data_IF_727552488098
#
_entry.id   IF_727552488098
#
_cell.length_a   1.000
_cell.length_b   1.000
_cell.length_c   1.000
_cell.angle_alpha   90.00
_cell.angle_beta   90.00
_cell.angle_gamma   90.00
#
_symmetry.space_group_name_H-M   'P 1'
#
loop_
_entity.id
_entity.type
_entity.pdbx_description
1 polymer ?
#
# COMPACT_ATOMS: atom_id res chain seq x y z
N UNK A 1 -8.71 7.94 22.22
CA UNK A 1 -7.86 6.49 22.78
C UNK A 1 -6.93 6.98 20.89
N UNK A 2 -6.00 6.08 20.72
CA UNK A 2 -5.43 6.07 18.84
C UNK A 2 -5.54 4.69 18.42
N UNK A 3 -6.37 5.03 17.27
CA UNK A 3 -6.53 3.64 16.53
C UNK A 3 -6.09 4.01 14.94
N UNK A 4 -5.85 3.32 14.24
CA UNK A 4 -5.41 3.04 12.84
C UNK A 4 -6.14 3.06 11.78
N UNK A 5 -6.35 3.90 11.24
CA UNK A 5 -7.24 3.46 9.95
C UNK A 5 -7.46 1.80 9.51
N UNK A 6 -6.38 1.23 9.14
CA UNK A 6 -6.27 -0.46 8.88
C UNK A 6 -7.02 -1.11 9.87
N UNK A 7 -6.67 -0.61 11.34
CA UNK A 7 -7.04 -1.40 12.49
C UNK A 7 -9.06 -1.08 12.72
N UNK A 8 -9.50 -0.04 12.36
CA UNK A 8 -11.12 0.35 11.79
C UNK A 8 -11.52 -0.47 10.98
N UNK A 9 -10.73 -0.34 9.67
CA UNK A 9 -11.63 -1.40 8.28
C UNK A 9 -11.67 -3.17 8.69
N UNK A 10 -10.75 -3.09 9.42
CA UNK A 10 -10.83 -4.66 9.71
C UNK A 10 -11.21 -5.11 10.82
N UNK A 11 -11.73 -4.40 12.04
CA UNK A 11 -12.23 -4.92 13.00
C UNK A 11 -13.62 -4.54 13.00
N UNK A 12 -14.30 -3.99 12.08
CA UNK A 12 -15.81 -3.06 12.24
C UNK A 12 -16.54 -4.10 10.92
N UNK A 13 -17.43 -4.59 11.70
CA UNK A 13 -18.66 -5.54 10.85
C UNK A 13 -19.20 -4.97 10.21
N UNK A 14 -18.90 -5.30 9.00
CA UNK A 14 -19.45 -4.87 7.32
C UNK A 14 -20.71 -5.27 7.22
N UNK A 15 -21.64 -4.65 6.45
CA UNK A 15 -22.91 -5.35 5.49
C UNK A 15 -22.94 -5.91 4.91
N UNK A 16 -23.23 -6.66 4.30
CA UNK A 16 -23.25 -8.05 2.75
C UNK A 16 -22.89 -6.80 1.89
N UNK A 17 -21.84 -7.29 1.02
CA UNK A 17 -21.19 -6.35 0.39
C UNK A 17 -20.35 -5.15 0.71
N UNK A 18 -20.22 -5.30 2.10
CA UNK A 18 -19.58 -4.27 2.31
C UNK A 18 -20.01 -2.19 2.19
N UNK A 19 -19.43 -2.09 3.58
CA UNK A 19 -19.79 -0.02 3.18
C UNK A 19 -19.75 0.79 1.85
N UNK A 20 -18.80 0.29 1.22
CA UNK A 20 -18.71 0.97 -0.23
C UNK A 20 -17.98 -0.92 -1.20
N UNK A 21 -19.40 -1.33 -1.78
CA UNK A 21 -19.23 -2.64 -1.96
C UNK A 21 -18.36 -2.38 -3.78
N UNK A 22 -17.15 -3.74 -3.57
CA UNK A 22 -16.49 -4.07 -4.74
C UNK A 22 -17.01 -3.43 -6.05
N UNK A 23 -17.82 -4.08 -6.29
CA UNK A 23 -18.90 -4.02 -7.63
C UNK A 23 -18.88 -2.60 -8.01
N UNK A 24 -18.97 -1.04 -7.22
CA UNK A 24 -19.30 -0.14 -7.68
C UNK A 24 -17.89 0.29 -8.23
N UNK A 25 -16.89 -0.21 -8.24
CA UNK A 25 -15.02 -0.34 -8.52
C UNK A 25 -15.00 -0.84 -10.11
N UNK A 26 -14.84 0.00 -11.35
CA UNK A 26 -14.38 0.21 -12.38
C UNK A 26 -12.98 -1.02 -12.83
N UNK A 27 -13.51 -2.17 -13.07
CA UNK A 27 -12.11 -2.90 -13.46
C UNK A 27 -11.50 -2.36 -15.18
N UNK A 28 -9.54 -2.20 -14.89
CA UNK A 28 -9.21 -1.93 -16.29
C UNK A 28 -8.52 -2.92 -16.05
N UNK A 29 -8.18 -3.92 -16.92
CA UNK A 29 -7.19 -4.82 -17.23
C UNK A 29 -6.14 -3.91 -18.33
N UNK A 30 -5.00 -4.36 -17.66
CA UNK A 30 -3.85 -3.79 -18.36
C UNK A 30 -2.81 -5.04 -19.45
N UNK A 31 -2.49 -4.68 -20.45
CA UNK A 31 -1.75 -5.89 -20.91
C UNK A 31 0.11 -6.16 -20.31
N UNK A 32 0.33 -7.12 -20.31
CA UNK A 32 1.73 -7.28 -19.91
C UNK A 32 2.67 -8.53 -20.55
N UNK A 33 3.54 -7.99 -21.29
CA UNK A 33 4.25 -8.81 -22.21
C UNK A 33 5.08 -10.04 -21.36
N UNK A 34 5.47 -10.14 -20.10
CA UNK A 34 5.31 -11.37 -19.50
C UNK A 34 4.55 -11.61 -18.42
N UNK A 35 4.46 -12.93 -18.54
CA UNK A 35 3.66 -13.61 -17.72
C UNK A 35 4.62 -13.89 -16.14
N UNK A 36 3.90 -13.99 -14.67
CA UNK A 36 4.26 -14.04 -13.59
C UNK A 36 4.76 -15.60 -13.94
N UNK A 37 6.11 -15.95 -12.69
CA UNK A 37 6.59 -17.37 -12.71
C UNK A 37 5.40 -18.01 -12.02
N UNK A 38 4.88 -19.19 -12.03
CA UNK A 38 4.22 -19.56 -10.83
C UNK A 38 4.88 -20.12 -9.42
N UNK A 39 6.15 -20.75 -9.64
CA UNK A 39 7.17 -21.14 -8.77
C UNK A 39 7.88 -19.99 -7.82
N UNK A 40 7.06 -18.78 -7.00
CA UNK A 40 8.30 -17.86 -6.15
C UNK A 40 8.13 -18.37 -4.93
N UNK A 41 9.00 -17.99 -4.71
CA UNK A 41 9.84 -18.57 -2.59
C UNK A 41 9.33 -17.13 -2.16
N UNK A 42 9.23 -17.04 -0.58
CA UNK A 42 8.92 -15.84 0.09
C UNK A 42 7.20 -15.64 0.25
N UNK A 43 7.01 -14.93 1.14
CA UNK A 43 5.38 -14.38 1.46
C UNK A 43 5.11 -13.21 0.65
N UNK A 44 3.71 -13.42 0.82
CA UNK A 44 3.53 -12.26 -0.78
C UNK A 44 3.32 -11.20 0.08
N UNK A 45 2.99 -11.05 1.44
CA UNK A 45 3.48 -9.83 1.75
C UNK A 45 4.78 -9.18 1.70
N UNK A 46 5.45 -9.92 1.83
CA UNK A 46 6.62 -9.80 2.05
C UNK A 46 7.36 -8.96 0.83
N UNK A 47 6.96 -9.73 -0.83
CA UNK A 47 6.81 -9.46 -1.94
C UNK A 47 6.15 -7.94 -2.22
N UNK A 48 4.97 -7.89 -1.49
CA UNK A 48 4.09 -6.74 -1.53
C UNK A 48 4.61 -5.67 -1.46
N UNK A 49 5.65 -5.51 -0.15
CA UNK A 49 6.12 -4.80 0.31
C UNK A 49 7.45 -4.13 -0.19
N UNK A 50 7.96 -4.93 -0.45
CA UNK A 50 9.09 -4.70 -1.81
C UNK A 50 8.49 -4.02 -3.16
N UNK A 51 7.74 -4.44 -3.79
CA UNK A 51 7.35 -3.96 -4.84
C UNK A 51 7.15 -2.57 -4.67
N UNK A 52 6.09 -2.14 -3.38
CA UNK A 52 5.68 -0.91 -3.11
C UNK A 52 6.73 -0.19 -3.25
N UNK A 53 7.79 -0.39 -1.85
CA UNK A 53 9.26 0.47 -1.39
C UNK A 53 10.03 0.32 -2.71
N UNK A 54 10.24 -0.31 -3.78
CA UNK A 54 11.02 -0.24 -4.86
C UNK A 54 10.25 0.96 -5.95
N UNK A 55 9.01 0.55 -6.36
CA UNK A 55 8.25 1.56 -7.03
C UNK A 55 7.86 2.84 -6.59
N UNK A 56 7.76 3.07 -5.30
CA UNK A 56 7.72 4.78 -4.42
C UNK A 56 9.35 5.39 -4.96
N UNK A 57 10.34 4.63 -4.93
CA UNK A 57 11.97 5.08 -4.81
C UNK A 57 12.00 5.25 -6.38
N UNK A 58 11.39 4.34 -7.14
CA UNK A 58 11.71 4.77 -9.00
C UNK A 58 10.21 6.01 -9.28
N UNK A 59 9.57 5.88 -8.31
CA UNK A 59 9.04 7.16 -8.63
C UNK A 59 9.53 8.40 -8.13
N UNK A 60 10.74 8.36 -7.78
CA UNK A 60 11.39 9.37 -7.17
C UNK A 60 11.44 10.31 -5.57
N UNK A 61 11.15 8.79 -4.79
CA UNK A 61 11.09 9.03 -3.44
C UNK A 61 12.49 8.90 -2.78
N UNK A 62 12.88 9.11 -1.86
CA UNK A 62 14.11 9.32 -1.26
C UNK A 62 14.18 7.50 -1.00
N UNK A 63 15.07 7.01 -0.72
CA UNK A 63 15.46 5.33 -0.28
C UNK A 63 15.38 5.77 1.13
N UNK A 64 16.30 6.36 2.06
CA UNK A 64 16.16 6.35 3.33
C UNK A 64 14.73 7.02 4.18
N UNK A 65 13.91 8.04 3.05
CA UNK A 65 12.80 7.91 3.88
C UNK A 65 11.67 7.13 3.60
N UNK A 66 12.06 6.51 2.42
CA UNK A 66 11.16 4.46 2.09
C UNK A 66 11.52 3.38 2.79
N UNK A 67 12.57 3.48 3.58
CA UNK A 67 13.31 2.49 4.10
C UNK A 67 13.80 3.19 6.11
N UNK A 68 12.91 4.01 6.11
CA UNK A 68 12.87 4.38 7.64
C UNK A 68 12.71 3.53 8.40
N UNK A 69 11.46 2.68 8.53
CA UNK A 69 10.59 1.54 8.78
C UNK A 69 11.73 0.17 9.09
N UNK A 70 12.36 -0.06 8.23
CA UNK A 70 13.24 -1.13 7.66
C UNK A 70 14.39 -0.84 8.77
N UNK A 71 14.55 0.79 9.07
CA UNK A 71 16.02 1.13 9.90
C UNK A 71 15.59 0.69 11.47
N UNK A 72 14.18 1.20 11.90
CA UNK A 72 14.01 0.21 12.89
C UNK A 72 13.65 -0.68 13.29
N UNK A 73 13.18 -2.12 12.24
CA UNK A 73 13.32 -3.09 12.28
C UNK A 73 14.85 -4.19 12.29
N UNK A 74 16.20 -3.18 11.85
CA UNK A 74 17.18 -3.94 11.80
C UNK A 74 17.84 -3.17 13.16
N UNK A 75 17.56 -2.49 13.91
CA UNK A 75 18.39 -2.26 15.40
C UNK A 75 17.32 -2.65 16.24
N UNK A 76 16.69 -3.41 16.11
CA UNK A 76 15.56 -4.86 16.54
C UNK A 76 16.21 -5.96 16.54
N UNK A 77 16.88 -6.25 15.85
CA UNK A 77 17.56 -7.35 15.82
C UNK A 77 19.15 -6.94 15.73
N UNK A 78 19.40 -5.84 16.19
CA UNK A 78 21.45 -5.64 16.60
C UNK A 78 21.91 -5.59 15.00
N UNK A 79 20.95 -5.81 13.74
CA UNK A 79 21.69 -5.98 12.48
C UNK A 79 22.25 -4.82 11.91
N UNK A 80 23.26 -3.82 11.93
CA UNK A 80 23.25 -2.57 11.97
C UNK A 80 23.83 -2.11 9.97
N UNK A 81 23.83 -2.60 9.64
CA UNK A 81 24.49 -2.30 8.31
C UNK A 81 23.10 -1.67 7.58
N UNK A 82 23.23 -0.45 7.50
CA UNK A 82 22.10 0.71 7.38
C UNK A 82 22.61 1.59 5.74
N UNK A 83 24.15 0.74 5.22
CA UNK A 83 24.21 1.01 4.09
C UNK A 83 24.11 0.27 2.95
N UNK A 84 22.74 -1.11 3.06
CA UNK A 84 22.16 -1.46 2.34
C UNK A 84 20.70 -0.39 1.34
N UNK A 85 20.52 0.50 2.48
CA UNK A 85 19.64 1.39 2.14
C UNK A 85 20.17 2.00 0.72
N UNK A 86 21.84 2.35 0.45
CA UNK A 86 22.10 3.13 0.02
C UNK A 86 22.43 1.70 -1.96
N UNK A 87 22.33 0.87 -1.81
CA UNK A 87 22.28 -0.37 -2.99
C UNK A 87 21.29 -0.29 -3.58
N UNK A 88 19.91 -0.26 -3.22
CA UNK A 88 19.31 -0.07 -3.73
C UNK A 88 18.45 0.99 -5.00
N UNK A 89 19.04 0.79 -6.40
CA UNK A 89 19.47 1.90 -7.23
C UNK A 89 18.71 1.90 -8.43
N UNK A 90 18.37 0.52 -8.39
CA UNK A 90 17.46 0.10 -9.75
C UNK A 90 16.55 -1.29 -10.21
N UNK A 91 16.92 -1.58 -10.86
CA UNK A 91 15.56 -3.09 -11.37
C UNK A 91 16.91 -4.25 -11.45
N UNK A 92 18.07 -4.04 -11.13
CA UNK A 92 19.29 -4.93 -11.42
C UNK A 92 18.75 -5.88 -10.49
N UNK A 93 19.28 -7.53 -10.19
CA UNK A 93 18.88 -8.23 -9.26
C UNK A 93 19.71 -7.72 -7.42
N UNK A 94 20.70 -7.44 -7.66
CA UNK A 94 21.37 -6.53 -6.41
C UNK A 94 20.60 -5.67 -5.95
N UNK A 95 19.78 -4.74 -6.80
CA UNK A 95 18.85 -3.52 -5.67
C UNK A 95 17.27 -4.42 -5.26
N UNK A 96 17.47 -5.25 -5.86
CA UNK A 96 15.40 -6.15 -5.96
C UNK A 96 16.13 -6.81 -4.56
N UNK A 97 17.22 -7.76 -4.25
CA UNK A 97 17.63 -8.02 -2.96
C UNK A 97 17.89 -7.16 -1.63
N UNK A 98 18.88 -6.29 -1.84
CA UNK A 98 18.31 -5.45 -1.16
C UNK A 98 17.43 -5.26 -0.60
N UNK A 99 16.29 -4.37 -1.54
CA UNK A 99 15.07 -3.84 -1.18
C UNK A 99 13.72 -4.89 -0.42
N UNK A 100 14.54 -6.50 -1.03
CA UNK A 100 13.15 -7.85 -0.27
C UNK A 100 14.04 -8.08 1.20
N UNK A 101 15.10 -7.31 1.32
CA UNK A 101 15.97 -7.58 2.93
C UNK A 101 15.41 -6.50 3.73
N UNK A 102 15.60 -5.25 2.96
CA UNK A 102 15.10 -4.29 3.64
C UNK A 102 13.58 -4.07 4.27
N UNK A 103 12.73 -4.59 2.86
CA UNK A 103 11.15 -5.33 3.40
C UNK A 103 11.06 -6.37 4.46
N UNK A 104 12.03 -6.64 4.73
CA UNK A 104 12.04 -8.20 5.75
C UNK A 104 11.97 -7.52 7.04
N UNK A 105 12.92 -6.35 7.05
CA UNK A 105 13.24 -5.56 8.35
C UNK A 105 11.93 -4.92 8.76
N UNK A 106 11.60 -4.12 7.77
CA UNK A 106 9.99 -3.23 7.97
C UNK A 106 8.79 -4.13 8.62
N UNK A 107 8.91 -5.43 8.24
CA UNK A 107 8.30 -6.25 8.58
C UNK A 107 8.46 -6.68 9.88
N UNK A 108 9.31 -6.91 10.40
CA UNK A 108 9.71 -6.85 12.19
C UNK A 108 9.49 -5.65 12.37
N UNK A 109 9.77 -4.35 11.87
CA UNK A 109 9.57 -3.30 13.02
C UNK A 109 7.65 -3.28 13.03
N UNK A 110 6.93 -3.45 11.52
CA UNK A 110 5.97 -3.40 11.93
C UNK A 110 4.96 -4.12 12.44
N UNK A 111 5.41 -5.74 12.47
CA UNK A 111 4.45 -6.95 13.07
C UNK A 111 5.05 -6.77 15.26
N UNK A 112 5.71 -6.14 15.24
CA UNK A 112 6.70 -6.59 16.56
C UNK A 112 6.96 -7.34 16.34
N UNK A 113 7.07 -9.03 15.64
CA UNK A 113 7.48 -9.82 15.48
C UNK A 113 8.59 -10.54 14.90
N UNK A 114 9.76 -10.81 15.35
CA UNK A 114 11.40 -11.29 15.26
C UNK A 114 11.12 -12.71 15.03
N UNK A 115 11.20 -13.32 13.93
CA UNK A 115 11.40 -14.54 13.31
C UNK A 115 12.47 -15.52 13.92
N UNK A 116 11.82 -16.46 14.24
CA UNK A 116 13.23 -17.36 14.86
C UNK A 116 14.02 -18.41 13.59
N UNK A 117 13.52 -18.13 12.67
CA UNK A 117 14.24 -18.31 11.31
C UNK A 117 15.33 -17.58 10.75
N UNK A 118 16.55 -18.09 9.88
CA UNK A 118 17.74 -16.77 9.72
C UNK A 118 16.95 -16.73 8.53
N UNK A 119 16.67 -15.14 8.27
CA UNK A 119 16.52 -14.66 7.08
C UNK A 119 17.06 -14.80 5.48
N UNK A 120 18.40 -15.44 5.64
CA UNK A 120 19.32 -15.04 4.65
C UNK A 120 19.01 -16.69 4.06
N UNK A 121 18.58 -17.61 4.80
CA UNK A 121 17.71 -18.76 4.40
C UNK A 121 15.95 -18.35 3.75
N UNK A 122 15.40 -17.30 3.54
CA UNK A 122 14.61 -16.91 3.05
C UNK A 122 14.87 -15.80 2.02
N UNK A 123 15.73 -15.46 1.44
CA UNK A 123 16.44 -15.02 0.16
C UNK A 123 15.54 -15.00 -1.10
N UNK A 124 15.01 -14.39 -2.01
CA UNK A 124 14.71 -14.75 -2.74
C UNK A 124 15.08 -15.26 -4.22
N UNK A 125 14.79 -16.45 -4.71
CA UNK A 125 15.42 -16.92 -5.70
C UNK A 125 14.94 -16.33 -6.86
N UNK A 126 15.98 -16.58 -8.29
CA UNK A 126 15.20 -15.71 -9.50
C UNK A 126 14.20 -16.00 -10.18
N UNK A 127 13.19 -16.57 -9.88
CA UNK A 127 11.64 -16.25 -10.43
C UNK A 127 11.35 -15.32 -9.54
N UNK A 128 11.67 -15.15 -8.31
CA UNK A 128 10.90 -14.26 -7.06
C UNK A 128 11.26 -12.98 -6.99
N UNK A 129 12.84 -12.61 -7.81
CA UNK A 129 13.35 -11.49 -8.17
C UNK A 129 12.45 -11.20 -9.57
N UNK A 130 12.48 -11.95 -10.44
CA UNK A 130 11.50 -11.59 -11.72
C UNK A 130 10.32 -11.44 -11.79
N UNK A 131 9.77 -11.82 -11.00
CA UNK A 131 8.35 -11.44 -10.49
C UNK A 131 7.96 -10.28 -9.95
N UNK A 132 9.20 -9.79 -9.11
CA UNK A 132 9.52 -8.48 -8.32
C UNK A 132 9.88 -7.47 -9.36
N UNK A 133 10.46 -7.55 -9.96
CA UNK A 133 11.00 -6.73 -11.11
C UNK A 133 9.79 -6.53 -12.32
N UNK A 134 9.12 -7.83 -12.78
CA UNK A 134 8.02 -7.16 -13.73
C UNK A 134 6.80 -6.74 -12.95
N UNK A 135 6.20 -7.28 -11.71
CA UNK A 135 5.63 -6.32 -11.23
C UNK A 135 5.78 -4.82 -11.07
N UNK A 136 7.03 -4.24 -10.35
CA UNK A 136 7.74 -2.71 -9.98
C UNK A 136 7.69 -2.28 -12.10
N UNK A 137 7.64 -2.71 -12.53
CA UNK A 137 7.68 -2.75 -13.93
C UNK A 137 6.07 -2.06 -14.87
N UNK A 138 5.62 -3.09 -14.77
CA UNK A 138 3.98 -2.88 -14.65
C UNK A 138 3.71 -1.74 -13.51
N UNK A 139 4.13 -1.25 -12.22
CA UNK A 139 3.51 -0.67 -11.55
C UNK A 139 4.04 0.72 -12.11
N UNK A 140 5.36 0.87 -12.40
CA UNK A 140 5.64 2.54 -13.41
C UNK A 140 4.93 2.48 -14.53
N UNK A 141 4.83 1.53 -15.30
CA UNK A 141 3.94 1.99 -16.54
C UNK A 141 2.81 2.93 -16.01
N UNK A 142 1.85 1.94 -15.12
CA UNK A 142 0.53 2.46 -14.42
C UNK A 142 0.94 3.82 -14.08
N UNK A 143 1.84 3.76 -13.53
CA UNK A 143 2.23 5.60 -13.12
C UNK A 143 2.08 6.62 -14.27
N UNK A 144 2.48 6.16 -15.04
CA UNK A 144 3.02 6.88 -16.21
C UNK A 144 1.39 7.02 -17.02
N UNK A 145 0.15 6.56 -17.00
CA UNK A 145 -1.05 6.91 -17.68
C UNK A 145 -1.91 7.59 -16.17
N UNK A 146 -1.48 7.68 -15.33
CA UNK A 146 -2.27 8.45 -14.26
C UNK A 146 -1.81 10.20 -13.91
N UNK A 147 -3.11 10.87 -13.55
CA UNK A 147 -3.09 11.85 -13.46
C UNK A 147 -0.77 12.50 -12.37
N UNK A 148 -1.06 13.55 -12.56
CA UNK A 148 0.57 13.73 -11.95
C UNK A 148 0.56 13.23 -10.73
N UNK A 149 1.46 12.80 -10.33
CA UNK A 149 1.79 12.61 -8.77
C UNK A 149 2.08 13.57 -8.22
N UNK A 150 1.25 13.92 -6.79
CA UNK A 150 1.68 14.60 -5.82
C UNK A 150 2.40 14.22 -4.55
N UNK A 151 1.72 13.22 -4.29
CA UNK A 151 3.01 12.46 -3.17
C UNK A 151 2.87 10.84 -3.19
N UNK A 152 4.01 10.36 -2.19
CA UNK A 152 4.50 8.87 -2.15
C UNK A 152 4.45 8.68 -0.59
N UNK A 153 3.21 8.35 0.01
CA UNK A 153 3.59 7.71 1.29
C UNK A 153 3.48 8.96 2.26
N UNK A 154 2.68 8.90 2.88
CA UNK A 154 2.57 10.33 4.12
C UNK A 154 1.23 9.87 5.00
N UNK A 155 1.42 10.15 6.20
CA UNK A 155 0.98 9.94 7.99
C UNK A 155 -0.56 10.80 7.30
N UNK A 156 -1.65 10.33 7.25
CA UNK A 156 -2.88 11.04 8.16
C UNK A 156 -3.12 11.16 9.52
N UNK A 157 -3.49 11.64 10.15
CA UNK A 157 -3.89 11.88 11.45
C UNK A 157 -4.88 12.72 11.59
N UNK A 158 -5.78 12.65 12.15
CA UNK A 158 -7.14 13.37 12.70
C UNK A 158 -7.65 12.94 14.13
N UNK A 159 -7.92 14.01 15.20
CA UNK A 159 -8.75 14.07 16.37
C UNK A 159 -10.04 14.07 15.88
N UNK A 160 -10.90 12.93 15.49
CA UNK A 160 -12.10 12.71 15.65
C UNK A 160 -12.93 12.51 16.94
N UNK A 161 -13.95 13.11 18.08
CA UNK A 161 -14.11 13.50 19.27
C UNK A 161 -13.08 13.12 20.25
N UNK A 162 -13.64 12.19 21.11
CA UNK A 162 -11.94 11.66 21.81
C UNK A 162 -10.82 10.93 21.59
N UNK A 163 -11.15 10.45 20.10
CA UNK A 163 -9.95 9.18 19.18
C UNK A 163 -9.15 10.15 18.20
N UNK A 164 -8.13 9.99 18.46
CA UNK A 164 -7.15 10.27 17.28
C UNK A 164 -7.00 8.96 16.40
N UNK A 165 -7.43 9.07 15.08
CA UNK A 165 -7.62 8.29 14.08
C UNK A 165 -6.37 8.16 12.89
N UNK A 166 -5.58 7.77 12.90
CA UNK A 166 -4.59 7.76 11.49
C UNK A 166 -3.83 6.67 10.64
N UNK A 167 -3.13 7.12 9.55
CA UNK A 167 -2.68 5.85 9.11
C UNK A 167 -2.21 6.50 7.80
N UNK A 168 -1.20 5.49 7.04
CA UNK A 168 -0.40 5.97 5.72
C UNK A 168 -0.77 5.77 4.57
N UNK A 169 -1.27 6.45 3.86
CA UNK A 169 -1.83 6.01 2.48
C UNK A 169 -0.93 5.59 1.83
N UNK A 170 -1.01 5.29 0.44
CA UNK A 170 0.09 4.81 -0.45
C UNK A 170 0.24 5.62 -1.24
N UNK A 171 -0.61 6.41 -2.21
CA UNK A 171 -0.07 7.06 -3.47
C UNK A 171 -1.24 8.31 -3.74
N UNK A 172 -0.75 9.29 -3.57
CA UNK A 172 -1.79 10.92 -4.32
C UNK A 172 -1.08 11.27 -5.56
N UNK A 173 -2.54 11.33 -5.83
CA UNK A 173 -2.35 12.05 -7.19
C UNK A 173 -2.81 13.43 -7.84
N UNK A 174 -2.70 13.95 -8.79
CA UNK A 174 -3.73 15.79 -8.29
C UNK A 174 -5.03 15.42 -8.49
N UNK A 175 -5.59 13.72 -8.94
CA UNK A 175 -7.18 14.08 -8.46
C UNK A 175 -7.63 12.81 -8.20
N UNK A 176 -6.55 11.56 -7.36
CA UNK A 176 -6.72 9.94 -7.28
C UNK A 176 -6.37 9.91 -6.11
N UNK A 177 -6.73 9.39 -5.27
CA UNK A 177 -6.08 8.47 -3.89
C UNK A 177 -6.17 6.96 -4.84
N UNK A 178 -4.58 6.78 -4.43
CA UNK A 178 -4.17 5.25 -5.01
C UNK A 178 -3.79 4.69 -3.83
N UNK A 179 -3.88 3.41 -3.62
CA UNK A 179 -4.04 1.76 -2.82
C UNK A 179 -3.02 0.78 -3.64
N UNK A 180 -1.89 0.69 -3.67
CA UNK A 180 -1.37 -0.64 -4.39
C UNK A 180 -1.48 -1.71 -3.53
N UNK A 181 -2.28 -2.96 -4.16
CA UNK A 181 -2.45 -3.98 -3.30
C UNK A 181 -1.61 -5.24 -3.91
N UNK A 182 -0.87 -6.06 -3.90
CA UNK A 182 -0.05 -6.95 -4.65
C UNK A 182 -0.66 -8.21 -3.99
N UNK A 183 -2.35 -8.62 -4.65
CA UNK A 183 -2.82 -9.74 -4.60
C UNK A 183 -2.77 -10.44 -5.23
N UNK A 184 -3.11 -12.33 -4.85
CA UNK A 184 -3.28 -13.14 -5.72
C UNK A 184 -4.86 -13.37 -6.78
N UNK A 185 -5.72 -12.59 -5.80
CA UNK A 185 -7.12 -12.59 -6.05
C UNK A 185 -7.47 -11.09 -6.17
N UNK A 186 -9.00 -10.48 -6.37
CA UNK A 186 -9.35 -9.53 -6.47
C UNK A 186 -9.11 -8.64 -4.96
N UNK A 187 -9.64 -7.45 -4.70
CA UNK A 187 -9.98 -6.68 -3.79
C UNK A 187 -10.68 -7.55 -2.90
N UNK A 188 -10.94 -7.31 -1.50
CA UNK A 188 -12.03 -7.57 -1.05
C UNK A 188 -12.86 -6.37 -0.33
N UNK A 189 -13.78 -6.39 -0.09
CA UNK A 189 -14.43 -4.97 0.87
C UNK A 189 -13.63 -4.46 2.10
N UNK A 190 -12.90 -5.02 2.87
CA UNK A 190 -11.83 -4.61 4.22
C UNK A 190 -11.16 -3.66 3.07
N UNK A 191 -10.35 -3.70 2.16
CA UNK A 191 -9.76 -2.51 1.56
C UNK A 191 -10.55 -1.11 1.29
N UNK A 192 -11.54 -1.66 0.31
CA UNK A 192 -12.86 -0.50 0.15
C UNK A 192 -12.90 -0.04 1.46
N UNK A 193 -13.57 -0.29 2.09
CA UNK A 193 -13.41 0.30 3.58
C UNK A 193 -11.99 1.55 3.82
N UNK A 194 -11.23 0.88 3.92
CA UNK A 194 -10.21 1.44 4.07
C UNK A 194 -9.89 2.46 3.03
N UNK A 195 -10.01 2.72 2.32
CA UNK A 195 -9.03 3.35 1.27
C UNK A 195 -10.29 4.82 1.25
N UNK A 196 -11.44 4.42 1.37
CA UNK A 196 -12.81 5.85 1.62
C UNK A 196 -12.43 6.36 2.91
N UNK A 197 -12.02 5.48 4.12
CA UNK A 197 -11.64 5.95 5.36
C UNK A 197 -10.42 6.96 5.21
N UNK A 198 -9.26 6.44 4.77
CA UNK A 198 -8.25 7.35 4.20
C UNK A 198 -8.77 8.38 3.20
N UNK A 199 -9.78 8.78 2.55
CA UNK A 199 -10.06 9.87 1.91
C UNK A 199 -10.93 11.02 2.73
N UNK A 200 -11.72 9.89 4.01
CA UNK A 200 -12.46 10.46 4.64
C UNK A 200 -11.44 11.69 5.75
N UNK A 201 -10.59 10.99 6.21
CA UNK A 201 -9.71 11.62 7.06
C UNK A 201 -8.72 13.00 6.58
N UNK A 202 -8.65 12.12 5.38
CA UNK A 202 -8.25 13.20 4.56
C UNK A 202 -8.25 14.42 4.52
N UNK A 203 -10.01 14.61 3.93
CA UNK A 203 -10.90 15.78 3.77
C UNK A 203 -10.85 15.95 5.29
N UNK A 204 -11.00 15.49 6.77
CA UNK A 204 -11.33 16.10 7.78
C UNK A 204 -9.76 16.87 8.09
N UNK A 205 -8.50 16.49 7.54
CA UNK A 205 -7.21 16.77 7.64
C UNK A 205 -7.06 17.96 7.30
N UNK A 206 -5.70 18.70 7.77
CA UNK A 206 -5.50 19.70 7.18
C UNK A 206 -4.81 19.78 6.12
N UNK A 207 -4.65 18.77 5.16
CA UNK A 207 -4.17 18.41 4.27
C UNK A 207 -5.25 18.78 2.80
N UNK A 208 -5.29 20.22 2.25
CA UNK A 208 -6.01 20.55 1.61
C UNK A 208 -6.08 19.80 -0.37
N UNK A 209 -5.07 19.18 -0.37
CA UNK A 209 -4.84 18.09 -1.57
C UNK A 209 -5.64 17.55 -1.66
N UNK A 210 -6.74 16.94 -0.42
CA UNK A 210 -7.29 15.56 -0.43
C UNK A 210 -8.67 16.35 -1.15
N UNK A 211 -9.46 17.60 -0.93
CA UNK A 211 -10.23 17.77 -1.44
C UNK A 211 -10.39 18.38 -3.52
N UNK A 212 -9.00 17.86 -3.96
CA UNK A 212 -9.10 17.52 -5.29
C UNK A 212 -9.15 15.69 -6.02
N UNK A 213 -9.37 15.10 -5.17
CA UNK A 213 -9.41 13.39 -4.98
C UNK A 213 -10.79 13.12 -6.03
N UNK A 214 -10.67 13.17 -6.65
CA UNK A 214 -12.40 12.20 -7.70
C UNK A 214 -12.30 11.17 -7.61
N UNK A 215 -11.27 9.97 -7.63
CA UNK A 215 -10.92 9.10 -7.71
C UNK A 215 -10.35 8.05 -6.71
N UNK A 216 -11.24 6.92 -6.30
CA UNK A 216 -10.43 6.08 -5.54
C UNK A 216 -9.71 5.27 -5.96
N UNK A 217 -8.82 4.16 -5.89
CA UNK A 217 -7.83 3.43 -6.58
C UNK A 217 -7.26 2.57 -5.94
N UNK A 218 -7.52 1.43 -6.86
CA UNK A 218 -6.76 -0.04 -6.23
C UNK A 218 -5.57 -0.29 -7.73
N UNK A 219 -4.23 -0.11 -7.43
CA UNK A 219 -3.75 -0.75 -8.10
C UNK A 219 -3.23 -2.51 -7.73
N UNK A 220 -3.31 -3.37 -8.75
CA UNK A 220 -2.47 -4.39 -8.44
C UNK A 220 -1.32 -5.14 -9.46
N UNK A 221 -0.15 -4.99 -9.27
CA UNK A 221 0.59 -5.10 -10.00
C UNK A 221 0.58 -6.61 -10.47
N UNK A 222 0.24 -7.50 -9.71
CA UNK A 222 0.60 -9.44 -9.79
C UNK A 222 -0.73 -9.58 -10.59
N UNK A 223 -1.75 -8.79 -10.88
CA UNK A 223 -3.17 -9.27 -11.66
C UNK A 223 -2.74 -8.49 -12.90
N UNK A 224 -2.04 -7.17 -12.78
CA UNK A 224 -1.87 -5.99 -13.40
C UNK A 224 -3.38 -5.71 -13.87
N UNK A 225 -3.98 -5.20 -12.65
CA UNK A 225 -5.88 -4.64 -12.61
C UNK A 225 -5.54 -3.52 -11.78
N UNK A 226 -6.51 -2.02 -12.22
CA UNK A 226 -7.01 -0.84 -11.56
C UNK A 226 -8.49 -1.46 -11.31
N UNK A 227 -8.28 -1.17 -10.20
CA UNK A 227 -10.15 -0.85 -9.42
C UNK A 227 -10.11 0.72 -9.24
N UNK A 228 -11.49 1.53 -10.24
CA UNK A 228 -11.74 2.70 -9.66
C UNK A 228 -12.88 2.94 -9.22
N UNK A 229 -13.10 3.86 -8.33
CA UNK A 229 -14.41 4.23 -8.21
C UNK A 229 -14.39 5.79 -8.08
N UNK A 230 -15.57 6.37 -8.83
CA UNK A 230 -15.64 7.94 -8.95
C UNK A 230 -16.43 8.68 -7.83
N UNK A 231 -15.99 9.52 -7.04
CA UNK A 231 -16.56 9.72 -6.33
C UNK A 231 -17.54 10.56 -6.13
N UNK A 232 -17.80 10.76 -7.59
CA UNK A 232 -18.90 11.58 -7.54
C UNK A 232 -20.38 10.82 -7.62
N UNK A 233 -19.97 9.38 -7.69
CA UNK A 233 -21.03 8.31 -7.77
C UNK A 233 -21.08 8.03 -6.15
N UNK A 234 -20.38 8.94 -5.09
CA UNK A 234 -20.88 8.33 -3.55
C UNK A 234 -21.58 9.01 -3.08
N UNK A 235 -22.72 8.25 -3.23
CA UNK A 235 -24.30 9.03 -2.31
C UNK A 235 -24.19 8.60 -0.67
N UNK A 236 -24.78 9.68 -0.21
CA UNK A 236 -25.12 9.81 0.98
C UNK A 236 -25.86 8.94 2.05
N UNK A 237 -26.24 7.28 0.87
CA UNK A 237 -26.40 6.37 1.71
C UNK A 237 -25.29 5.68 1.32
N UNK A 238 -24.49 5.69 1.23
CA UNK A 238 -23.03 5.08 0.92
C UNK A 238 -22.22 6.02 2.12
N UNK A 239 -22.48 7.22 2.30
CA UNK A 239 -21.20 7.76 3.05
C UNK A 239 -21.78 7.79 4.63
N UNK A 240 -23.18 8.01 4.83
CA UNK A 240 -23.72 8.18 5.79
C UNK A 240 -23.61 7.19 7.13
N UNK A 241 -23.74 5.76 6.34
CA UNK A 241 -23.60 4.79 7.36
C UNK A 241 -22.04 5.01 7.83
N UNK A 242 -20.78 4.58 6.96
CA UNK A 242 -19.47 5.21 6.66
C UNK A 242 -19.22 5.71 8.22
N UNK A 243 -19.74 6.93 7.94
CA UNK A 243 -19.67 8.34 9.55
C UNK A 243 -20.58 7.46 10.47
N UNK A 244 -21.47 7.60 10.39
CA UNK A 244 -22.30 6.58 11.70
C UNK A 244 -21.45 5.76 12.47
N UNK A 245 -21.61 4.67 11.72
CA UNK A 245 -21.10 2.80 12.43
C UNK A 245 -19.56 2.72 12.42
N UNK A 246 -19.10 3.56 11.56
CA UNK A 246 -17.48 3.50 11.65
C UNK A 246 -16.80 4.24 12.96
N UNK A 247 -17.23 5.36 12.04
CA UNK A 247 -16.61 7.07 12.96
C UNK A 247 -17.33 7.36 14.25
N UNK A 248 -18.29 7.19 14.33
CA UNK A 248 -19.07 7.38 15.43
C UNK A 248 -19.69 6.76 16.42
N UNK A 249 -19.82 5.16 16.13
CA UNK A 249 -20.22 4.25 17.32
C UNK A 249 -18.78 3.75 18.01
N UNK A 250 -18.14 4.76 18.02
CA UNK A 250 -16.83 4.42 18.96
C UNK A 250 -16.92 5.69 20.10
#
# INVERSE_FOLDING_TARGET
>A
MSVTITTLANNVKQPRGGYLPVKLFKETHYESENELFSDENGSKSLIGTTVDNMTRILLGAKPKKVFEPASFGMMAIKDLNFDLIDEVTGLDDDSILAAYQLSFYEQIYRSGYIPSIDYELELPDEHTIENIREMVNRSLRYFQHQAKLVNVGDRLSVNYKEDNIYGDYDYLTDDSLIDMKVLSKKIANKYTLQIILYWIIGMKSKKKLFSNVKYLKFYNPRLNVEYSFDLDELTPDILKPILEEVLMNR
#
